data_IF_915724275906
#
_entry.id   IF_915724275906
#
_cell.length_a   1.000
_cell.length_b   1.000
_cell.length_c   1.000
_cell.angle_alpha   90.00
_cell.angle_beta   90.00
_cell.angle_gamma   90.00
#
_symmetry.space_group_name_H-M   'P 1'
#
loop_
_entity.id
_entity.type
_entity.pdbx_description
1 polymer ?
#
# COMPACT_ATOMS: atom_id res chain seq x y z
N UNK A 1 1.68 23.14 41.97
CA UNK A 1 0.56 23.34 41.44
C UNK A 1 1.76 23.22 39.89
N UNK A 2 3.01 22.64 39.91
CA UNK A 2 3.79 22.46 38.57
C UNK A 2 3.49 20.84 37.79
N UNK A 3 3.41 19.65 38.70
CA UNK A 3 3.60 18.42 37.95
C UNK A 3 2.55 18.23 37.71
N UNK A 4 0.79 18.91 37.90
CA UNK A 4 -0.26 18.29 37.44
C UNK A 4 -0.84 19.31 36.13
N UNK A 5 0.14 20.24 35.72
CA UNK A 5 -0.03 21.16 34.45
C UNK A 5 1.08 20.35 33.71
N UNK A 6 2.12 20.34 33.75
CA UNK A 6 3.44 19.45 32.82
C UNK A 6 2.33 18.22 32.51
N UNK A 7 2.22 17.29 33.37
CA UNK A 7 1.26 16.17 32.94
C UNK A 7 -0.45 16.32 32.04
N UNK A 8 -0.77 17.44 32.40
CA UNK A 8 -1.81 17.87 31.16
C UNK A 8 -1.12 17.87 29.52
N UNK A 9 -0.33 18.59 29.97
CA UNK A 9 0.26 19.73 28.98
C UNK A 9 0.93 17.93 27.96
N UNK A 10 1.42 16.78 28.48
CA UNK A 10 1.71 15.98 27.76
C UNK A 10 0.78 15.05 27.18
N UNK A 11 -0.16 15.10 27.88
CA UNK A 11 -1.69 14.30 27.65
C UNK A 11 -2.12 15.02 25.86
N UNK A 12 -1.67 16.47 26.36
CA UNK A 12 -2.13 17.13 25.03
C UNK A 12 -1.39 16.79 24.15
N UNK A 13 0.19 16.49 24.00
CA UNK A 13 0.66 16.26 22.76
C UNK A 13 0.90 14.84 22.24
N UNK A 14 0.24 13.95 23.27
CA UNK A 14 -0.20 12.48 22.61
C UNK A 14 -1.57 12.52 22.02
N UNK A 15 -2.37 13.26 22.82
CA UNK A 15 -3.99 13.28 21.44
C UNK A 15 -3.93 14.08 20.36
N UNK A 16 -2.81 15.00 20.30
CA UNK A 16 -2.36 15.74 18.77
C UNK A 16 -1.93 14.61 18.27
N UNK A 17 -0.25 13.77 18.59
CA UNK A 17 0.00 12.75 18.25
C UNK A 17 -1.00 11.28 17.75
N UNK A 18 -1.94 10.99 18.23
CA UNK A 18 -2.37 10.59 17.85
C UNK A 18 -3.53 10.58 17.02
N UNK A 19 -3.59 11.64 16.78
CA UNK A 19 -4.66 12.39 15.21
C UNK A 19 -3.81 12.24 14.27
N UNK A 20 -3.25 12.83 14.45
CA UNK A 20 -1.21 12.95 12.87
C UNK A 20 -1.48 11.48 12.68
N UNK A 21 -1.19 10.42 13.46
CA UNK A 21 -1.19 9.12 13.61
C UNK A 21 -1.93 8.40 12.87
N UNK A 22 -3.29 8.68 12.96
CA UNK A 22 -4.57 8.72 12.03
C UNK A 22 -4.49 9.09 10.79
N UNK A 23 -4.43 10.37 10.52
CA UNK A 23 -4.32 10.87 9.07
C UNK A 23 -3.25 10.37 8.11
N UNK A 24 -1.65 9.35 8.83
CA UNK A 24 -1.24 9.14 8.25
C UNK A 24 -1.47 7.99 8.08
N UNK A 25 -1.76 6.89 8.96
CA UNK A 25 -2.85 5.98 8.03
C UNK A 25 -3.75 5.66 7.19
N UNK A 26 -4.74 6.70 7.04
CA UNK A 26 -5.49 7.07 6.18
C UNK A 26 -4.68 7.13 4.78
N UNK A 27 -4.07 8.16 4.52
CA UNK A 27 -3.14 8.16 3.42
C UNK A 27 -1.96 7.02 3.15
N UNK A 28 -1.78 6.07 4.24
CA UNK A 28 -1.19 4.94 3.80
C UNK A 28 -2.11 3.94 2.93
N UNK A 29 -3.81 3.86 3.46
CA UNK A 29 -4.08 3.20 2.99
C UNK A 29 -5.12 3.48 1.66
N UNK A 30 -5.02 5.10 1.46
CA UNK A 30 -5.34 5.54 0.34
C UNK A 30 -4.32 4.87 -0.43
N UNK A 31 -2.79 5.44 -0.36
CA UNK A 31 -1.50 5.13 -1.14
C UNK A 31 -0.82 3.74 -1.85
N UNK A 32 -1.52 2.50 -0.71
CA UNK A 32 -1.50 1.24 -1.16
C UNK A 32 -2.66 1.22 -1.81
N UNK A 33 -4.12 1.40 -1.98
CA UNK A 33 -4.88 1.24 -3.05
C UNK A 33 -4.47 1.92 -4.40
N UNK A 34 -3.86 2.79 -4.39
CA UNK A 34 -3.18 3.09 -5.93
C UNK A 34 -2.18 2.63 -6.19
N UNK A 35 -1.26 1.57 -5.60
CA UNK A 35 -0.03 1.11 -6.05
C UNK A 35 -0.23 0.18 -7.26
N UNK A 36 -1.32 -0.55 -7.55
CA UNK A 36 -1.99 -1.52 -8.24
C UNK A 36 -1.88 -0.86 -9.65
N UNK A 37 -2.26 0.02 -9.59
CA UNK A 37 -3.08 1.31 -10.54
C UNK A 37 -2.29 1.93 -11.33
N UNK A 38 -1.48 2.70 -10.22
CA UNK A 38 -0.11 3.76 -10.66
C UNK A 38 0.83 3.22 -11.22
N UNK A 39 0.52 4.70 -13.12
CA UNK A 39 1.32 5.33 -13.51
C UNK A 39 3.00 5.28 -12.83
N UNK A 40 2.88 6.14 -11.97
CA UNK A 40 4.29 6.42 -11.28
C UNK A 40 4.17 5.58 -10.03
N UNK A 41 4.75 4.44 -9.31
CA UNK A 41 4.75 3.76 -8.29
C UNK A 41 5.90 4.34 -7.43
N UNK A 42 6.78 4.63 -8.00
CA UNK A 42 7.64 5.60 -7.35
C UNK A 42 7.51 6.63 -6.40
N UNK A 43 6.72 7.82 -6.71
CA UNK A 43 5.64 8.57 -5.88
C UNK A 43 4.78 7.82 -4.70
N UNK A 44 4.24 6.85 -5.01
CA UNK A 44 3.18 6.07 -4.10
C UNK A 44 4.20 5.73 -3.34
N UNK A 45 5.39 4.89 -3.31
CA UNK A 45 6.50 4.36 -2.72
C UNK A 45 6.79 5.37 -1.48
N UNK A 46 7.23 6.68 -2.20
CA UNK A 46 7.35 7.72 -1.34
C UNK A 46 7.16 8.56 -0.70
N UNK A 47 5.36 8.46 -0.96
CA UNK A 47 4.09 8.52 0.40
C UNK A 47 4.10 8.12 1.24
N UNK A 48 3.98 6.51 0.88
CA UNK A 48 3.72 5.58 1.64
C UNK A 48 5.05 5.60 3.28
N UNK A 49 6.44 5.92 2.35
CA UNK A 49 7.84 6.13 3.15
C UNK A 49 7.58 6.90 3.87
N UNK A 50 7.13 8.24 4.13
CA UNK A 50 7.25 9.70 4.27
C UNK A 50 6.15 9.16 5.67
N UNK A 51 4.77 8.76 5.28
CA UNK A 51 4.06 8.37 6.53
C UNK A 51 4.44 7.52 7.43
N UNK A 52 4.82 6.47 6.96
CA UNK A 52 6.18 5.50 7.98
C UNK A 52 6.91 6.31 9.05
N UNK A 53 7.76 7.08 8.59
CA UNK A 53 8.72 7.69 8.90
C UNK A 53 8.32 8.69 9.71
N UNK A 54 7.23 9.55 9.83
CA UNK A 54 6.77 10.45 10.35
C UNK A 54 6.09 9.94 11.62
N UNK A 55 5.03 8.57 11.77
CA UNK A 55 4.64 7.94 12.77
C UNK A 55 6.25 7.25 13.83
N UNK A 56 7.18 6.88 13.24
CA UNK A 56 8.13 6.25 13.66
C UNK A 56 8.76 7.09 14.66
N UNK A 57 8.88 8.52 13.88
CA UNK A 57 9.43 9.96 14.50
C UNK A 57 9.03 10.28 15.91
N UNK A 58 7.58 10.73 15.43
CA UNK A 58 6.65 11.20 16.69
C UNK A 58 6.35 9.96 17.67
N UNK A 59 6.54 8.94 17.39
CA UNK A 59 5.76 7.67 18.69
C UNK A 59 7.56 7.58 19.27
N UNK A 60 8.53 7.71 18.58
CA UNK A 60 10.15 7.68 19.40
C UNK A 60 10.02 8.61 20.14
N UNK A 61 9.92 10.09 19.88
CA UNK A 61 9.91 11.31 21.06
C UNK A 61 9.08 11.35 21.86
N UNK A 62 7.40 10.40 21.81
CA UNK A 62 6.88 10.26 22.56
C UNK A 62 6.99 9.11 23.36
N UNK A 63 7.85 8.43 23.44
CA UNK A 63 8.41 6.94 24.41
C UNK A 63 7.59 6.06 23.83
N UNK A 64 6.48 6.00 22.94
CA UNK A 64 5.86 5.15 22.67
C UNK A 64 6.64 3.61 21.83
N UNK A 65 7.47 2.81 22.57
CA UNK A 65 8.14 2.23 21.99
C UNK A 65 7.96 0.89 20.90
N UNK A 66 6.74 0.57 21.08
CA UNK A 66 6.15 -0.51 20.46
C UNK A 66 5.59 0.11 19.28
N UNK A 67 4.93 1.47 19.23
CA UNK A 67 4.59 1.55 17.36
C UNK A 67 5.82 2.16 17.14
N UNK A 68 6.72 2.86 17.83
CA UNK A 68 8.51 3.15 17.36
C UNK A 68 8.65 1.82 16.67
N UNK A 69 9.08 0.59 17.63
CA UNK A 69 9.59 -0.60 17.00
C UNK A 69 9.10 -1.36 15.81
N UNK A 70 7.50 -1.08 15.54
CA UNK A 70 6.81 -1.91 14.55
C UNK A 70 6.74 -1.30 12.66
N UNK A 71 6.86 0.55 13.58
CA UNK A 71 7.03 1.10 12.14
C UNK A 71 8.04 1.36 11.74
N UNK A 72 9.19 1.39 12.30
CA UNK A 72 10.64 0.93 12.14
C UNK A 72 10.53 0.23 10.93
N UNK A 73 10.11 -1.41 11.39
CA UNK A 73 10.13 -2.46 10.73
C UNK A 73 9.64 -2.38 9.09
N UNK A 74 8.17 -1.98 9.42
CA UNK A 74 7.46 -1.59 8.08
C UNK A 74 8.47 -0.51 6.90
N UNK A 75 9.06 0.84 7.64
CA UNK A 75 9.52 1.90 7.05
C UNK A 75 11.20 1.07 6.25
N UNK A 76 11.58 0.03 6.89
CA UNK A 76 12.63 -0.84 6.43
C UNK A 76 12.46 -1.41 5.02
N UNK A 77 11.38 -1.94 5.03
CA UNK A 77 10.36 -2.68 3.95
C UNK A 77 10.04 -1.64 2.88
N UNK A 78 9.83 -0.58 2.94
CA UNK A 78 9.21 0.41 2.64
C UNK A 78 10.63 1.46 1.62
N UNK A 79 11.52 1.09 2.34
CA UNK A 79 13.01 2.34 2.19
C UNK A 79 13.47 1.34 0.95
N UNK A 80 13.17 0.03 1.49
CA UNK A 80 14.09 -1.13 0.14
C UNK A 80 13.09 -0.86 -1.13
N UNK A 81 12.33 -1.34 -1.37
CA UNK A 81 11.39 -0.99 -2.34
C UNK A 81 11.44 0.60 -2.76
N UNK A 82 11.35 1.35 -2.22
CA UNK A 82 11.70 2.83 -2.71
C UNK A 82 13.40 3.08 -3.13
N UNK A 83 13.73 2.52 -2.46
CA UNK A 83 15.42 2.64 -2.88
C UNK A 83 15.39 1.61 -4.22
N UNK A 84 14.58 1.25 -4.73
CA UNK A 84 14.89 -0.13 -5.78
C UNK A 84 15.59 -1.20 -5.95
N UNK A 85 16.03 -1.29 -4.30
CA UNK A 85 17.04 -2.76 -3.99
C UNK A 85 16.50 -3.91 -3.43
N UNK A 86 14.72 -3.61 -3.16
CA UNK A 86 14.04 -4.85 -3.58
C UNK A 86 12.84 -4.39 -4.63
N UNK A 87 12.56 -5.62 -5.67
CA UNK A 87 11.22 -5.06 -6.59
C UNK A 87 10.20 -5.55 -6.09
N UNK A 88 9.21 -4.31 -6.03
CA UNK A 88 7.87 -4.32 -5.72
C UNK A 88 6.94 -5.77 -6.94
N UNK A 89 6.45 -6.36 -5.75
CA UNK A 89 5.54 -7.65 -6.45
C UNK A 89 3.96 -7.61 -5.03
N UNK A 90 3.30 -8.58 -5.88
CA UNK A 90 1.96 -8.43 -5.11
C UNK A 90 1.97 -8.69 -3.86
N UNK A 91 3.24 -9.87 -3.51
CA UNK A 91 2.74 -10.37 -1.66
C UNK A 91 3.69 -9.19 -1.31
N UNK A 92 4.56 -8.34 -1.82
CA UNK A 92 4.60 -7.25 -1.28
C UNK A 92 3.75 -6.02 -0.63
N UNK A 93 2.79 -5.73 -1.47
CA UNK A 93 1.53 -4.93 -1.85
C UNK A 93 0.60 -5.88 -0.55
N UNK A 94 0.69 -6.96 -0.28
CA UNK A 94 -0.71 -7.72 0.51
C UNK A 94 0.27 -7.61 2.05
N UNK A 95 1.83 -7.87 1.90
CA UNK A 95 2.24 -7.54 3.19
C UNK A 95 2.37 -6.07 3.87
N UNK A 96 2.42 -5.38 2.88
CA UNK A 96 2.03 -3.88 3.56
C UNK A 96 0.68 -3.39 3.76
N UNK A 97 -0.75 -4.36 3.14
CA UNK A 97 -1.91 -3.79 3.35
C UNK A 97 -1.98 -4.40 4.95
N UNK A 98 -1.60 -5.41 4.98
CA UNK A 98 -1.80 -5.67 6.76
C UNK A 98 -1.02 -5.42 7.53
N UNK A 99 0.19 -4.98 7.21
CA UNK A 99 1.06 -4.24 8.19
C UNK A 99 0.62 -3.03 8.39
N UNK A 100 -0.05 -2.63 7.20
CA UNK A 100 -0.93 -0.69 7.41
C UNK A 100 -2.01 -1.15 8.68
N UNK A 101 -2.58 -2.20 8.31
CA UNK A 101 -4.08 -2.56 9.82
C UNK A 101 -3.18 -3.34 10.76
N UNK A 102 -2.71 -3.38 11.21
CA UNK A 102 -1.80 -3.88 12.37
C UNK A 102 -1.32 -2.22 13.33
N UNK A 103 -0.70 -1.69 12.29
CA UNK A 103 -0.30 -0.25 12.78
C UNK A 103 -1.34 0.36 13.36
N UNK A 104 -2.45 0.28 12.34
CA UNK A 104 -3.87 1.65 13.38
C UNK A 104 -4.23 0.80 13.96
N UNK A 105 -4.58 -0.75 14.29
CA UNK A 105 -4.90 -1.44 15.30
C UNK A 105 -3.58 -1.22 16.51
N UNK A 106 -2.50 -1.17 16.34
CA UNK A 106 -1.61 -0.54 17.45
C UNK A 106 -1.41 0.52 18.08
N UNK A 107 -1.81 1.90 17.29
CA UNK A 107 -2.17 3.12 17.14
C UNK A 107 -3.50 2.88 18.32
N UNK A 108 -4.02 2.30 18.16
CA UNK A 108 -5.30 2.47 18.95
C UNK A 108 -5.57 1.90 20.40
N UNK A 109 -4.48 1.50 20.51
CA UNK A 109 -4.19 0.32 21.54
C UNK A 109 -3.76 0.86 22.35
N UNK A 110 -2.46 1.78 21.89
CA UNK A 110 -1.50 2.68 22.62
C UNK A 110 -2.19 3.27 23.09
N UNK A 111 -3.40 4.08 22.24
CA UNK A 111 -3.87 5.49 22.44
C UNK A 111 -5.21 4.86 24.15
N UNK A 112 -5.39 3.68 23.84
CA UNK A 112 -6.86 3.32 24.39
C UNK A 112 -6.37 2.58 26.21
N UNK A 113 -5.08 2.45 25.62
CA UNK A 113 -4.06 1.82 27.06
C UNK A 113 -4.45 0.23 26.97
N UNK A 114 -5.00 -0.59 26.09
CA UNK A 114 -5.34 -1.96 25.72
C UNK A 114 -4.19 -2.72 25.42
N UNK A 115 -4.41 -4.26 25.76
CA UNK A 115 -3.40 -5.34 24.79
C UNK A 115 -2.96 -5.07 23.49
N UNK A 116 -1.94 -5.17 23.10
CA UNK A 116 -1.40 -4.90 21.72
C UNK A 116 -2.33 -5.80 21.00
N UNK A 117 -2.61 -5.55 19.41
CA UNK A 117 -3.44 -6.52 18.68
C UNK A 117 -2.97 -7.52 18.62
N UNK A 118 -3.74 -8.81 18.08
CA UNK A 118 -2.85 -9.57 17.42
C UNK A 118 -2.29 -9.57 16.07
N UNK A 119 -1.21 -10.38 16.03
CA UNK A 119 -0.60 -10.34 14.51
C UNK A 119 0.69 -9.39 14.78
N UNK A 120 1.20 -8.57 15.59
CA UNK A 120 2.03 -7.82 15.42
C UNK A 120 3.23 -8.92 15.45
N UNK A 121 3.17 -9.93 16.24
CA UNK A 121 4.87 -10.74 16.11
C UNK A 121 4.71 -11.08 14.74
N UNK A 122 3.77 -11.66 14.11
CA UNK A 122 3.39 -12.75 12.71
C UNK A 122 4.05 -11.37 12.07
N UNK A 123 3.21 -10.73 11.57
CA UNK A 123 3.03 -9.32 10.47
C UNK A 123 4.88 -8.95 10.39
N UNK A 124 5.40 -8.76 12.00
CA UNK A 124 6.59 -7.90 12.26
C UNK A 124 7.61 -9.62 11.45
N UNK A 125 7.95 -10.16 11.56
CA UNK A 125 8.21 -11.69 11.52
C UNK A 125 8.42 -11.92 9.82
N UNK A 126 7.30 -11.56 9.34
CA UNK A 126 6.89 -11.47 7.76
C UNK A 126 7.80 -10.58 7.03
N UNK A 127 7.48 -9.05 7.69
CA UNK A 127 8.23 -7.99 7.04
C UNK A 127 9.80 -8.14 7.23
N UNK A 128 10.16 -8.89 8.18
CA UNK A 128 11.97 -9.10 8.28
C UNK A 128 12.43 -9.81 7.05
N UNK A 129 11.39 -11.26 6.99
CA UNK A 129 11.59 -12.04 6.18
C UNK A 129 11.50 -11.31 4.88
N UNK A 130 10.82 -10.72 3.93
CA UNK A 130 10.34 -10.03 3.23
C UNK A 130 11.83 -8.88 2.70
N UNK A 131 12.48 -8.36 3.90
CA UNK A 131 13.95 -7.74 3.58
C UNK A 131 14.74 -8.78 3.55
N UNK A 132 14.89 -9.68 3.52
CA UNK A 132 16.28 -10.53 3.28
C UNK A 132 16.13 -11.06 2.45
N UNK A 133 14.96 -11.20 1.48
CA UNK A 133 14.36 -12.06 0.37
C UNK A 133 15.21 -10.97 -0.51
N UNK A 134 15.86 -10.95 -1.11
CA UNK A 134 16.20 -10.50 -3.01
C UNK A 134 16.20 -11.28 -3.52
N UNK A 135 15.53 -11.96 -3.55
CA UNK A 135 15.08 -13.45 -5.27
C UNK A 135 14.47 -12.53 -5.82
N UNK A 136 14.98 -12.19 -7.18
CA UNK A 136 14.79 -12.06 -8.91
C UNK A 136 13.30 -12.48 -8.62
N UNK A 137 12.15 -11.47 -8.13
CA UNK A 137 10.59 -11.58 -8.68
C UNK A 137 11.00 -11.06 -9.90
N UNK A 138 10.84 -11.18 -10.81
CA UNK A 138 10.63 -10.79 -12.21
C UNK A 138 8.97 -10.29 -12.14
N UNK A 139 8.65 -8.63 -12.28
CA UNK A 139 7.64 -8.11 -12.00
C UNK A 139 6.31 -8.96 -12.70
N UNK A 140 5.80 -9.89 -11.74
CA UNK A 140 4.60 -10.32 -11.96
C UNK A 140 3.47 -9.57 -12.75
N UNK A 141 3.48 -8.37 -13.29
CA UNK A 141 2.44 -7.34 -13.68
C UNK A 141 2.44 -7.77 -15.10
N UNK A 142 1.72 -8.27 -15.57
CA UNK A 142 2.21 -8.74 -16.98
C UNK A 142 2.11 -7.12 -18.19
N UNK A 143 3.29 -6.93 -18.83
CA UNK A 143 2.75 -6.34 -19.78
C UNK A 143 1.90 -7.57 -20.93
N UNK A 144 1.34 -7.46 -21.79
CA UNK A 144 0.81 -8.69 -22.44
C UNK A 144 1.58 -8.36 -23.74
N UNK A 145 3.25 -9.45 -23.35
CA UNK A 145 3.98 -9.72 -24.31
C UNK A 145 3.22 -11.22 -25.72
N UNK A 146 2.23 -9.97 -25.96
CA UNK A 146 1.83 -11.50 -27.75
C UNK A 146 2.90 -11.38 -27.95
N UNK A 147 3.01 -12.73 -28.09
CA UNK A 147 3.82 -12.99 -29.28
C UNK A 147 4.27 -12.30 -30.43
N UNK A 148 4.99 -12.21 -31.15
CA UNK A 148 4.89 -11.44 -32.44
C UNK A 148 4.73 -12.57 -33.23
N UNK A 149 4.00 -13.02 -33.36
CA UNK A 149 3.59 -13.79 -34.63
C UNK A 149 3.13 -12.71 -35.39
N UNK A 150 4.73 -12.89 -36.34
CA UNK A 150 4.73 -12.76 -37.85
C UNK A 150 3.46 -11.91 -38.54
N UNK A 151 3.28 -10.32 -38.49
CA UNK A 151 2.54 -9.77 -39.65
C UNK A 151 3.25 -10.04 -41.05
N UNK A 152 2.46 -11.16 -41.43
CA UNK A 152 2.72 -11.20 -43.22
C UNK A 152 1.79 -10.39 -43.56
N UNK A 153 2.75 -9.80 -44.40
CA UNK A 153 1.19 -8.80 -45.11
C UNK A 153 0.30 -9.02 -45.76
N UNK A 154 -0.58 -8.22 -45.72
CA UNK A 154 -1.97 -7.72 -46.69
C UNK A 154 -1.66 -6.68 -46.93
N UNK A 155 -1.98 -6.46 -48.07
CA UNK A 155 -2.17 -4.74 -48.83
C UNK A 155 -3.02 -4.47 -48.66
N UNK A 156 -2.72 -3.19 -47.95
CA UNK A 156 -3.74 -1.96 -47.87
C UNK A 156 -4.39 -1.58 -48.89
N UNK A 157 -5.71 -1.57 -49.53
CA UNK A 157 -6.56 -1.17 -50.40
C UNK A 157 -7.40 -0.41 -49.27
N UNK A 158 -7.14 1.39 -49.73
CA UNK A 158 -8.11 2.29 -48.96
C UNK A 158 -9.15 2.77 -49.52
N UNK A 159 -10.21 2.06 -49.58
CA UNK A 159 -11.65 2.49 -49.78
C UNK A 159 -12.60 1.49 -48.39
N UNK A 160 -12.82 2.54 -47.96
CA UNK A 160 -14.43 2.21 -47.19
C UNK A 160 -14.07 2.57 -45.35
N UNK A 161 -14.71 3.45 -44.84
CA UNK A 161 -14.07 4.10 -43.47
C UNK A 161 -15.59 2.93 -42.87
N UNK A 162 -15.11 2.05 -41.95
CA UNK A 162 -15.72 1.57 -40.43
C UNK A 162 -14.92 0.92 -40.01
N UNK A 163 -14.79 1.75 -38.56
CA UNK A 163 -13.87 1.20 -37.53
C UNK A 163 -14.79 0.61 -36.84
N UNK A 164 -14.36 -0.93 -37.04
CA UNK A 164 -14.38 -1.94 -35.75
C UNK A 164 -13.53 -2.27 -34.74
N UNK A 165 -14.19 -1.80 -33.53
CA UNK A 165 -13.99 -1.85 -31.94
C UNK A 165 -12.77 -3.79 -31.49
N UNK A 166 -11.80 -3.88 -31.40
CA UNK A 166 -11.48 -5.10 -30.86
C UNK A 166 -12.18 -5.77 -29.55
N UNK A 167 -11.67 -7.07 -29.49
CA UNK A 167 -13.09 -7.59 -28.58
C UNK A 167 -12.79 -7.56 -27.15
N UNK A 168 -13.72 -7.13 -26.57
CA UNK A 168 -13.11 -7.51 -24.86
C UNK A 168 -13.09 -8.20 -23.97
N UNK A 169 -11.62 -8.00 -23.48
CA UNK A 169 -10.68 -9.55 -22.57
C UNK A 169 -11.60 -9.06 -21.20
N UNK A 170 -12.23 -9.74 -21.08
CA UNK A 170 -12.96 -9.96 -19.54
C UNK A 170 -11.94 -10.46 -18.70
N UNK A 171 -11.12 -10.01 -17.93
CA UNK A 171 -10.50 -10.46 -16.96
C UNK A 171 -10.91 -10.17 -15.51
N UNK A 172 -11.15 -11.58 -14.76
CA UNK A 172 -11.60 -11.53 -13.57
C UNK A 172 -10.33 -11.63 -12.21
N UNK A 173 -10.12 -11.29 -11.68
CA UNK A 173 -8.71 -11.39 -10.08
C UNK A 173 -9.09 -12.47 -9.27
N UNK A 174 -8.23 -13.36 -8.94
CA UNK A 174 -8.63 -14.57 -8.10
C UNK A 174 -8.81 -13.66 -6.48
N UNK A 175 -9.83 -13.52 -6.38
CA UNK A 175 -9.85 -13.07 -4.54
C UNK A 175 -9.48 -13.95 -3.51
N UNK A 176 -9.08 -13.72 -2.52
CA UNK A 176 -8.89 -14.54 -1.28
C UNK A 176 -9.78 -14.07 -0.55
N UNK A 177 -11.05 -15.09 0.07
CA UNK A 177 -12.14 -15.15 0.65
C UNK A 177 -12.42 -14.41 1.89
N UNK A 178 -11.34 -14.12 2.59
CA UNK A 178 -11.47 -13.60 4.22
C UNK A 178 -10.35 -12.28 4.52
N UNK A 179 -10.82 -11.27 4.25
CA UNK A 179 -10.61 -10.14 5.17
C UNK A 179 -11.51 -9.40 4.99
N UNK A 180 -12.28 -8.08 6.31
CA UNK A 180 -13.50 -7.67 6.10
C UNK A 180 -12.94 -6.54 5.62
N UNK A 181 -11.90 -6.11 4.75
CA UNK A 181 -11.75 -4.75 4.02
C UNK A 181 -11.81 -5.31 2.43
N UNK A 182 -11.78 -6.55 2.03
CA UNK A 182 -11.60 -6.65 0.25
C UNK A 182 -13.45 -5.77 -0.34
N UNK A 183 -14.16 -5.50 0.44
CA UNK A 183 -15.42 -5.12 0.01
C UNK A 183 -15.26 -4.11 -0.71
N UNK A 184 -14.81 -2.53 -0.05
CA UNK A 184 -14.37 -1.54 -0.36
C UNK A 184 -13.40 -1.25 -1.39
N UNK A 185 -12.69 -2.62 -1.51
CA UNK A 185 -11.49 -2.80 -2.86
C UNK A 185 -12.26 -3.20 -3.99
N UNK A 186 -13.41 -3.83 -3.68
CA UNK A 186 -13.91 -4.36 -5.18
C UNK A 186 -14.96 -3.40 -5.46
N UNK A 187 -15.05 -2.87 -4.85
CA UNK A 187 -16.52 -1.16 -5.59
C UNK A 187 -15.23 -0.21 -6.25
N UNK A 188 -13.96 0.25 -5.38
CA UNK A 188 -12.95 1.29 -6.00
C UNK A 188 -12.46 0.55 -7.45
N UNK A 189 -12.06 -1.02 -7.44
CA UNK A 189 -11.29 -1.50 -8.75
C UNK A 189 -12.09 -1.24 -10.21
N UNK A 190 -13.82 -1.21 -9.69
CA UNK A 190 -14.69 -1.75 -10.22
C UNK A 190 -14.55 -0.19 -11.54
N UNK A 191 -14.56 1.05 -10.46
CA UNK A 191 -14.72 2.29 -10.80
C UNK A 191 -13.18 2.78 -11.46
N UNK A 192 -12.12 2.16 -11.66
CA UNK A 192 -10.97 2.05 -12.10
C UNK A 192 -11.30 1.91 -13.45
N UNK A 193 -11.65 0.73 -13.77
CA UNK A 193 -12.60 0.17 -14.99
C UNK A 193 -13.09 0.96 -16.07
N UNK A 194 -14.47 1.99 -14.98
CA UNK A 194 -15.06 2.87 -15.89
C UNK A 194 -13.90 4.12 -16.32
N UNK A 195 -13.14 4.77 -15.48
CA UNK A 195 -12.81 5.66 -15.96
C UNK A 195 -11.56 5.30 -16.93
N UNK A 196 -10.68 4.09 -16.96
CA UNK A 196 -10.46 3.79 -18.44
C UNK A 196 -10.62 3.45 -19.82
N UNK A 197 -12.01 3.04 -19.69
CA UNK A 197 -12.92 3.09 -20.54
C UNK A 197 -13.51 4.11 -21.21
N UNK A 198 -13.76 5.48 -20.15
CA UNK A 198 -13.79 6.39 -20.27
C UNK A 198 -12.73 7.29 -21.12
N UNK A 199 -11.92 7.18 -20.97
CA UNK A 199 -10.27 7.86 -21.67
C UNK A 199 -9.94 7.14 -23.06
N UNK A 200 -10.46 6.21 -23.23
CA UNK A 200 -10.34 5.72 -24.68
C UNK A 200 -11.78 5.86 -25.70
N UNK A 201 -12.18 6.90 -25.41
CA UNK A 201 -13.63 7.47 -26.86
C UNK A 201 -12.91 9.20 -26.77
#
# INVERSE_FOLDING_TARGET
>A
MGAQAVANEWDEFRGVFFEEAQEHLQAMEAALLELECASDRQEVLNRLFRAAHSIKGASATLGIMRLAAYSHTLEDLLGRLRDGTLALGASHVDLLLRATDVLGALVTAERDGTAPPEGVESVTKELHVACENVEKQEPQWGVPTTPAQAYQGTQYDNSTTETSLPPKLVYAPPFPKNARGVIAVAERVAACYEDFERALV
#
